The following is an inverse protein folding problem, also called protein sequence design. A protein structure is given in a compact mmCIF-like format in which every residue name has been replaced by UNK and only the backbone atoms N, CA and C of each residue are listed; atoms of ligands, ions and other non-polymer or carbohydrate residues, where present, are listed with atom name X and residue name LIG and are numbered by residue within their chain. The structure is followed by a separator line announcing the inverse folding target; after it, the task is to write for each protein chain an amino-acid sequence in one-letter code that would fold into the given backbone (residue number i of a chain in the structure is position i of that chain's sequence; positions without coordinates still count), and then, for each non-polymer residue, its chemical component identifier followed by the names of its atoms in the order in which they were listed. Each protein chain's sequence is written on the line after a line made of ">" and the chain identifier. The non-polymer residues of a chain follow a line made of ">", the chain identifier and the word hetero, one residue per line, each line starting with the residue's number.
data_IF_376686225953
#
_entry.id   IF_376686225953
#
_cell.length_a   1.000
_cell.length_b   1.000
_cell.length_c   1.000
_cell.angle_alpha   90.00
_cell.angle_beta   90.00
_cell.angle_gamma   90.00
#
_symmetry.space_group_name_H-M   'P 1'
#
loop_
_entity.id
_entity.type
_entity.pdbx_description
1 polymer ?
#
# COMPACT_ATOMS: atom_id res chain seq x y z
N UNK A 1 -17.92 -27.70 -4.41
CA UNK A 1 -17.01 -28.99 -4.96
C UNK A 1 -16.05 -28.73 -3.86
N UNK A 2 -15.67 -30.50 -3.79
CA UNK A 2 -14.66 -30.31 -2.65
C UNK A 2 -13.20 -30.19 -3.43
N UNK A 3 -12.62 -30.24 -2.51
CA UNK A 3 -10.64 -29.58 -2.51
C UNK A 3 -10.15 -30.62 -3.30
N UNK A 4 -10.32 -31.93 -2.74
CA UNK A 4 -10.07 -33.33 -3.45
C UNK A 4 -10.92 -34.09 -4.32
N UNK A 5 -11.00 -34.00 -5.77
CA UNK A 5 -11.80 -34.46 -6.03
C UNK A 5 -12.11 -35.41 -6.90
N UNK A 6 -10.58 -36.29 -6.37
CA UNK A 6 -10.83 -37.49 -6.72
C UNK A 6 -10.62 -38.76 -6.36
N UNK A 7 -11.31 -39.52 -6.10
CA UNK A 7 -11.47 -40.97 -5.19
C UNK A 7 -10.67 -41.76 -4.96
N UNK A 8 -10.67 -42.62 -3.86
CA UNK A 8 -9.54 -43.74 -4.08
C UNK A 8 -8.89 -44.25 -5.15
N UNK A 9 -10.01 -45.23 -5.57
CA UNK A 9 -10.15 -45.48 -7.22
C UNK A 9 -9.75 -45.29 -8.04
N UNK A 10 -9.56 -43.86 -8.24
CA UNK A 10 -9.59 -43.09 -9.17
C UNK A 10 -7.71 -42.73 -9.18
N UNK A 11 -7.50 -42.34 -7.61
CA UNK A 11 -6.29 -42.47 -7.28
C UNK A 11 -4.99 -43.95 -7.50
N UNK A 12 -5.76 -44.98 -7.37
CA UNK A 12 -5.18 -46.16 -7.24
C UNK A 12 -4.83 -46.54 -9.38
N UNK A 13 -5.94 -46.05 -9.72
CA UNK A 13 -5.56 -46.03 -11.37
C UNK A 13 -5.31 -45.30 -11.86
N UNK A 14 -4.96 -43.72 -11.64
CA UNK A 14 -3.72 -43.48 -12.15
C UNK A 14 -2.44 -43.56 -11.90
N UNK A 15 -2.10 -44.22 -10.42
CA UNK A 15 -0.82 -44.94 -10.33
C UNK A 15 -0.50 -46.04 -10.51
N UNK A 16 -1.66 -46.92 -10.96
CA UNK A 16 -1.31 -47.91 -12.08
C UNK A 16 -0.37 -47.49 -13.57
N UNK A 17 -1.14 -46.72 -14.02
CA UNK A 17 -0.90 -46.05 -15.16
C UNK A 17 0.34 -45.11 -15.10
N UNK A 18 0.84 -44.92 -14.44
CA UNK A 18 2.01 -44.16 -13.93
C UNK A 18 3.13 -45.36 -13.63
N UNK A 19 2.82 -46.67 -12.93
CA UNK A 19 3.53 -47.37 -12.87
C UNK A 19 4.09 -47.75 -11.13
N UNK A 20 3.70 -46.70 -10.38
CA UNK A 20 4.26 -46.54 -9.05
C UNK A 20 2.87 -47.23 -8.37
N UNK A 21 3.54 -48.19 -6.79
CA UNK A 21 2.80 -48.24 -6.19
C UNK A 21 1.55 -47.26 -4.92
N UNK A 22 2.35 -46.38 -4.68
CA UNK A 22 1.91 -45.36 -3.73
C UNK A 22 2.89 -43.57 -4.04
N UNK A 23 1.54 -42.84 -3.48
CA UNK A 23 1.89 -41.42 -3.96
C UNK A 23 3.32 -41.06 -3.68
N UNK A 24 3.82 -41.86 -2.62
CA UNK A 24 5.27 -41.49 -1.97
C UNK A 24 6.10 -41.86 -3.20
N UNK A 25 5.80 -42.87 -3.85
CA UNK A 25 7.12 -43.21 -4.99
C UNK A 25 7.01 -42.04 -5.80
N UNK A 26 6.14 -41.11 -6.08
CA UNK A 26 6.53 -39.92 -6.84
C UNK A 26 7.43 -38.78 -6.87
N UNK A 27 7.62 -39.25 -4.92
CA UNK A 27 8.91 -38.69 -4.30
C UNK A 27 10.22 -39.20 -3.91
N UNK A 28 10.60 -39.95 -5.21
CA UNK A 28 11.17 -41.34 -5.08
C UNK A 28 12.91 -40.40 -4.88
N UNK A 29 12.96 -39.16 -5.69
CA UNK A 29 14.30 -38.58 -5.71
C UNK A 29 14.38 -37.39 -4.79
N UNK A 30 13.53 -37.42 -3.64
CA UNK A 30 13.49 -36.94 -2.37
C UNK A 30 14.45 -38.00 -1.02
N UNK A 31 15.57 -37.85 -0.61
CA UNK A 31 16.06 -38.99 0.10
C UNK A 31 15.02 -38.90 1.61
N UNK A 32 14.88 -39.78 2.53
CA UNK A 32 14.56 -39.45 3.87
C UNK A 32 14.41 -38.81 4.80
N UNK A 33 15.95 -38.39 4.87
CA UNK A 33 16.61 -37.63 5.28
C UNK A 33 16.02 -35.92 5.11
N UNK A 34 15.64 -35.45 3.88
CA UNK A 34 15.12 -34.61 3.43
C UNK A 34 13.50 -34.30 4.18
N UNK A 35 12.97 -35.65 3.71
CA UNK A 35 11.31 -35.72 4.33
C UNK A 35 11.06 -35.22 5.67
N UNK A 36 10.22 -34.88 5.99
CA UNK A 36 9.73 -34.68 6.98
C UNK A 36 9.27 -35.52 7.50
N UNK A 37 9.22 -35.90 9.08
CA UNK A 37 9.07 -37.03 9.76
C UNK A 37 7.40 -36.98 9.95
N UNK A 38 6.95 -35.89 10.17
CA UNK A 38 5.75 -35.56 10.59
C UNK A 38 5.03 -34.44 9.99
N UNK A 39 3.80 -33.89 10.10
CA UNK A 39 3.61 -32.46 9.96
C UNK A 39 2.33 -32.44 11.06
N UNK A 40 3.06 -31.31 11.86
CA UNK A 40 2.31 -30.42 13.05
C UNK A 40 1.32 -29.83 13.04
N UNK A 41 0.22 -30.39 11.90
CA UNK A 41 -1.28 -29.82 11.50
C UNK A 41 -2.04 -30.79 12.42
N UNK A 42 -3.22 -29.67 12.79
CA UNK A 42 -4.04 -30.33 13.47
C UNK A 42 -5.24 -30.76 12.70
N UNK A 43 -6.04 -31.82 12.75
CA UNK A 43 -6.51 -32.31 11.36
C UNK A 43 -7.35 -31.22 10.98
N UNK A 44 -8.27 -31.76 9.50
CA UNK A 44 -9.59 -30.88 9.15
C UNK A 44 -10.63 -30.74 10.19
N UNK A 45 -11.53 -29.91 9.54
CA UNK A 45 -12.60 -29.39 10.38
C UNK A 45 -13.45 -29.44 9.41
N UNK A 46 -14.80 -29.92 9.61
CA UNK A 46 -15.97 -29.03 8.55
C UNK A 46 -16.21 -27.83 8.60
N UNK A 47 -16.87 -27.04 7.92
CA UNK A 47 -17.21 -25.53 7.78
C UNK A 47 -17.76 -25.29 8.56
N UNK A 48 -18.92 -26.39 9.15
CA UNK A 48 -19.82 -26.23 10.11
C UNK A 48 -19.09 -25.45 11.96
N UNK A 49 -17.88 -26.72 11.50
CA UNK A 49 -17.12 -26.55 13.08
C UNK A 49 -16.11 -25.15 12.84
N UNK A 50 -15.47 -25.25 11.58
CA UNK A 50 -14.68 -23.86 11.62
C UNK A 50 -15.80 -22.22 11.28
N UNK A 51 -16.64 -22.23 10.73
CA UNK A 51 -17.19 -21.06 11.20
C UNK A 51 -18.24 -21.37 12.83
N UNK A 52 -18.34 -22.07 13.25
CA UNK A 52 -18.78 -21.80 14.83
C UNK A 52 -17.64 -21.18 15.67
N UNK A 53 -16.31 -21.88 15.50
CA UNK A 53 -14.94 -21.51 16.33
C UNK A 53 -14.42 -19.87 15.72
N UNK A 54 -14.79 -19.48 14.54
CA UNK A 54 -14.74 -18.31 14.16
C UNK A 54 -15.58 -17.19 14.67
N UNK A 55 -16.87 -17.52 14.78
CA UNK A 55 -17.93 -16.64 15.18
C UNK A 55 -17.74 -16.34 16.55
N UNK A 56 -17.49 -17.87 17.92
CA UNK A 56 -17.41 -17.89 19.12
C UNK A 56 -15.97 -16.65 19.19
N UNK A 57 -14.96 -16.80 18.40
CA UNK A 57 -13.81 -15.50 18.45
C UNK A 57 -13.86 -14.29 18.05
N UNK A 58 -15.04 -14.13 17.22
CA UNK A 58 -15.37 -12.91 17.20
C UNK A 58 -16.28 -12.37 17.65
N UNK A 59 -17.13 -13.12 18.28
CA UNK A 59 -18.00 -12.19 19.71
C UNK A 59 -17.75 -12.30 21.04
N UNK A 60 -16.22 -12.83 21.35
CA UNK A 60 -15.18 -12.18 22.09
C UNK A 60 -14.82 -11.20 22.01
N UNK A 61 -14.57 -10.81 20.51
CA UNK A 61 -14.40 -9.01 20.69
C UNK A 61 -15.26 -7.79 21.69
N UNK A 62 -14.84 -7.05 21.86
CA UNK A 62 -15.70 -5.85 22.24
C UNK A 62 -15.67 -4.89 21.28
N UNK A 63 -17.59 -4.80 20.45
CA UNK A 63 -17.82 -4.49 19.01
C UNK A 63 -18.73 -3.00 19.98
N UNK A 64 -18.88 -3.08 21.37
CA UNK A 64 -19.51 -2.21 22.11
C UNK A 64 -19.03 -0.76 22.08
N UNK A 65 -18.30 -0.91 22.22
CA UNK A 65 -17.57 0.20 22.35
C UNK A 65 -17.01 1.61 21.32
N UNK A 66 -17.46 3.08 21.69
CA UNK A 66 -16.72 3.93 20.58
C UNK A 66 -15.64 4.08 21.13
N UNK A 67 -14.66 3.79 20.06
CA UNK A 67 -13.28 3.65 20.01
C UNK A 67 -12.56 5.47 19.66
N UNK A 68 -11.66 5.59 19.99
CA UNK A 68 -10.87 7.07 20.18
C UNK A 68 -9.24 6.94 20.19
N UNK A 69 -9.07 5.78 19.51
CA UNK A 69 -7.87 5.12 19.97
C UNK A 69 -6.63 6.21 18.33
N UNK A 70 -7.70 6.35 17.61
CA UNK A 70 -6.64 6.72 16.16
C UNK A 70 -5.72 6.39 15.70
N UNK A 71 -4.31 6.76 16.09
CA UNK A 71 -3.12 6.61 15.56
C UNK A 71 -2.84 6.43 13.82
N UNK A 72 -3.66 6.86 13.21
CA UNK A 72 -4.04 6.66 12.03
C UNK A 72 -4.78 5.71 11.31
N UNK A 73 -5.77 5.61 12.44
CA UNK A 73 -6.87 4.19 11.70
C UNK A 73 -8.24 4.56 12.18
N UNK A 74 -8.86 5.13 11.24
CA UNK A 74 -10.17 5.74 11.88
C UNK A 74 -11.53 4.78 11.02
N UNK A 75 -12.47 4.68 12.01
CA UNK A 75 -13.51 4.42 11.19
C UNK A 75 -14.11 5.58 10.19
N UNK A 76 -14.67 5.04 9.22
CA UNK A 76 -15.67 5.75 8.04
C UNK A 76 -16.88 4.78 8.05
N UNK A 77 -17.76 5.99 7.25
CA UNK A 77 -19.09 5.07 6.46
C UNK A 77 -18.94 4.70 5.36
N UNK A 78 -18.99 3.56 4.99
CA UNK A 78 -18.52 2.48 4.22
C UNK A 78 -20.31 2.63 3.17
N UNK A 79 -20.44 3.40 1.95
CA UNK A 79 -21.56 3.35 1.50
C UNK A 79 -22.07 1.95 1.02
N UNK A 80 -22.88 1.04 0.92
CA UNK A 80 -23.46 -0.34 0.41
C UNK A 80 -23.22 -0.30 -0.84
N UNK A 81 -23.29 -0.03 -1.63
CA UNK A 81 -22.71 0.80 -3.31
C UNK A 81 -21.56 -0.06 -3.23
N UNK A 82 -20.44 0.15 -2.38
CA UNK A 82 -18.77 0.10 -2.38
C UNK A 82 -19.47 -1.65 -2.32
N UNK A 83 -19.52 -2.96 -1.53
CA UNK A 83 -19.79 -3.70 -1.28
C UNK A 83 -20.17 -4.27 -2.67
N UNK A 84 -21.63 -4.02 -2.73
CA UNK A 84 -22.11 -4.29 -3.98
C UNK A 84 -21.60 -4.09 -5.65
N UNK A 85 -20.31 -2.91 -5.54
CA UNK A 85 -20.02 -2.99 -6.79
C UNK A 85 -18.87 -3.97 -6.90
N UNK A 86 -17.97 -4.21 -5.60
CA UNK A 86 -16.80 -4.88 -5.66
C UNK A 86 -16.79 -6.41 -5.41
N UNK A 87 -18.17 -6.42 -4.73
CA UNK A 87 -18.29 -7.99 -5.17
C UNK A 87 -19.03 -8.51 -6.15
N UNK A 88 -18.64 -7.92 -7.62
CA UNK A 88 -19.33 -8.26 -8.69
C UNK A 88 -17.55 -9.05 -9.24
N UNK A 89 -18.24 -10.53 -9.92
CA UNK A 89 -17.44 -11.25 -9.74
C UNK A 89 -16.07 -10.79 -11.44
N UNK A 90 -16.48 -9.91 -12.26
CA UNK A 90 -15.91 -9.05 -12.87
C UNK A 90 -14.72 -8.30 -12.37
N UNK A 91 -14.81 -8.28 -11.07
CA UNK A 91 -13.42 -7.49 -10.53
C UNK A 91 -12.77 -8.59 -9.69
N UNK A 92 -13.32 -9.09 -9.08
CA UNK A 92 -12.70 -10.40 -7.42
C UNK A 92 -11.91 -11.36 -8.84
N UNK A 93 -12.94 -11.62 -9.62
CA UNK A 93 -12.25 -13.02 -10.50
C UNK A 93 -10.76 -12.24 -11.43
N UNK A 94 -10.73 -11.29 -11.75
CA UNK A 94 -9.96 -10.45 -12.60
C UNK A 94 -8.34 -10.79 -11.58
N UNK A 95 -7.61 -12.16 -12.62
CA UNK A 95 -6.32 -11.65 -12.13
C UNK A 95 -5.39 -10.27 -12.74
N UNK A 96 -3.89 -10.43 -12.49
CA UNK A 96 -3.60 -9.07 -12.86
C UNK A 96 -3.57 -8.90 -14.42
N UNK A 97 -4.63 -7.25 -14.97
CA UNK A 97 -4.84 -6.85 -16.01
C UNK A 97 -4.01 -6.29 -16.78
N UNK A 98 -2.98 -7.81 -17.43
CA UNK A 98 -2.06 -6.82 -18.17
C UNK A 98 -2.95 -6.79 -19.44
N UNK A 99 -3.31 -7.64 -20.17
CA UNK A 99 -3.47 -7.60 -21.46
C UNK A 99 -4.95 -6.85 -21.54
N UNK A 100 -4.89 -5.67 -22.58
CA UNK A 100 -6.27 -4.76 -22.67
C UNK A 100 -7.01 -5.66 -23.37
N UNK A 101 -6.85 -6.72 -24.23
CA UNK A 101 -7.90 -7.25 -24.85
C UNK A 101 -8.70 -7.86 -24.11
N UNK A 102 -8.33 -8.55 -23.04
CA UNK A 102 -9.14 -9.35 -22.30
C UNK A 102 -9.82 -8.54 -20.84
N UNK A 103 -8.82 -7.03 -20.60
CA UNK A 103 -9.16 -6.71 -19.02
C UNK A 103 -9.70 -5.07 -19.49
N UNK A 104 -9.55 -4.95 -20.55
CA UNK A 104 -10.80 -3.10 -20.94
C UNK A 104 -10.94 -2.03 -19.62
N UNK A 105 -12.19 -3.05 -18.94
CA UNK A 105 -12.95 -2.55 -18.43
C UNK A 105 -12.14 -2.66 -16.33
N UNK A 106 -11.60 -3.70 -16.42
CA UNK A 106 -10.61 -2.93 -14.81
C UNK A 106 -9.56 -2.18 -15.33
N UNK A 107 -9.00 -2.40 -16.55
CA UNK A 107 -7.56 -1.06 -16.69
C UNK A 107 -8.44 0.30 -16.62
N UNK A 108 -9.88 0.52 -17.28
CA UNK A 108 -10.60 1.50 -17.36
C UNK A 108 -11.00 2.04 -15.84
N UNK A 109 -10.92 1.23 -14.69
CA UNK A 109 -11.30 1.69 -13.69
C UNK A 109 -10.21 1.78 -12.86
N UNK A 110 -8.94 1.21 -13.07
CA UNK A 110 -7.23 1.18 -12.58
C UNK A 110 -7.26 2.67 -12.83
N UNK A 111 -7.66 3.40 -14.18
CA UNK A 111 -7.10 4.73 -15.02
C UNK A 111 -8.17 5.60 -14.12
N UNK A 112 -9.04 5.59 -14.03
CA UNK A 112 -10.20 6.40 -13.34
C UNK A 112 -9.77 6.50 -11.78
N UNK A 113 -9.38 5.79 -10.84
CA UNK A 113 -8.78 5.67 -9.69
C UNK A 113 -7.68 6.65 -9.90
N UNK A 114 -6.99 6.47 -10.64
CA UNK A 114 -5.49 7.21 -11.05
C UNK A 114 -5.77 8.78 -11.11
N UNK A 115 -6.47 9.08 -11.75
CA UNK A 115 -7.37 10.09 -11.82
C UNK A 115 -7.67 10.76 -10.62
N UNK A 116 -8.82 10.34 -10.15
CA UNK A 116 -9.28 10.46 -9.21
C UNK A 116 -8.66 10.51 -8.00
N UNK A 117 -7.30 10.21 -7.57
CA UNK A 117 -6.24 10.58 -6.51
C UNK A 117 -5.08 11.59 -7.09
N UNK A 118 -5.39 11.45 -8.54
CA UNK A 118 -4.32 12.95 -9.01
C UNK A 118 -5.32 14.46 -8.65
N UNK A 119 -6.14 13.88 -9.22
CA UNK A 119 -7.16 15.76 -8.96
C UNK A 119 -7.48 15.75 -7.27
N UNK A 120 -7.40 14.42 -6.36
CA UNK A 120 -7.88 14.80 -4.80
C UNK A 120 -6.70 15.14 -4.42
N UNK A 121 -5.20 15.08 -4.33
CA UNK A 121 -4.03 15.61 -4.24
C UNK A 121 -3.41 16.65 -4.87
N UNK A 122 -4.20 17.46 -6.05
CA UNK A 122 -3.73 18.10 -6.96
C UNK A 122 -2.69 17.87 -7.58
N UNK A 123 -2.03 16.86 -7.87
CA UNK A 123 -0.78 16.49 -8.08
C UNK A 123 -0.94 15.87 -10.15
N UNK A 124 -0.65 16.05 -10.76
CA UNK A 124 -0.22 15.59 -12.21
C UNK A 124 -0.83 14.11 -12.54
N UNK A 125 0.10 13.50 -11.94
CA UNK A 125 -0.19 11.38 -12.18
C UNK A 125 0.04 10.92 -10.95
N UNK A 126 -0.46 9.53 -10.48
CA UNK A 126 -0.63 8.61 -9.58
C UNK A 126 -0.50 7.48 -10.38
N UNK A 127 -0.39 6.53 -9.62
CA UNK A 127 0.11 5.42 -9.89
C UNK A 127 -1.26 4.28 -9.80
N UNK A 128 -1.23 3.34 -10.19
CA UNK A 128 -2.53 2.05 -9.53
C UNK A 128 -2.61 1.73 -8.46
N UNK A 129 -1.83 2.30 -7.33
CA UNK A 129 -1.46 1.79 -5.74
C UNK A 129 -0.46 1.02 -5.84
N UNK A 130 0.25 1.03 -4.31
CA UNK A 130 0.78 0.18 -3.43
C UNK A 130 0.34 -0.52 -2.19
N UNK A 131 1.01 -0.85 -1.35
CA UNK A 131 0.12 -1.98 -0.43
C UNK A 131 -0.49 -1.32 0.42
N UNK A 132 0.10 0.00 0.94
CA UNK A 132 -0.57 0.73 2.33
C UNK A 132 0.61 2.23 2.43
N UNK A 133 -0.03 3.50 3.33
CA UNK A 133 0.31 4.16 3.40
C UNK A 133 1.85 4.36 3.86
N UNK A 134 2.64 3.35 4.46
CA UNK A 134 3.63 3.41 5.26
C UNK A 134 4.99 2.72 4.03
N UNK A 135 4.70 1.95 2.94
CA UNK A 135 4.81 1.82 2.01
C UNK A 135 5.20 2.50 0.04
N UNK A 136 3.60 3.29 0.30
CA UNK A 136 4.04 4.36 -0.19
C UNK A 136 4.83 5.90 0.13
N UNK A 137 5.28 5.68 1.64
CA UNK A 137 5.96 6.63 1.90
C UNK A 137 7.07 6.30 1.90
N UNK A 138 7.46 4.74 1.80
CA UNK A 138 9.44 4.25 1.70
C UNK A 138 9.29 3.66 0.06
N UNK A 139 8.71 3.78 -0.94
CA UNK A 139 8.51 4.28 -2.42
C UNK A 139 9.19 5.42 -2.75
N UNK A 140 8.58 6.34 -2.24
CA UNK A 140 8.42 7.94 -2.51
C UNK A 140 10.07 8.52 -1.82
N UNK A 141 10.49 7.86 -0.68
CA UNK A 141 12.01 7.92 -0.22
C UNK A 141 12.91 7.20 -1.56
N UNK A 142 12.31 5.85 -1.75
CA UNK A 142 13.70 5.43 -2.53
C UNK A 142 13.44 5.95 -4.31
N UNK A 143 11.93 6.82 -4.08
CA UNK A 143 12.23 7.44 -5.50
C UNK A 143 12.76 8.69 -5.32
N UNK A 144 13.03 9.24 -4.35
CA UNK A 144 13.87 10.50 -4.09
C UNK A 144 15.61 10.39 -4.20
N UNK A 145 15.67 8.89 -3.59
CA UNK A 145 17.30 8.68 -3.74
C UNK A 145 17.85 8.36 -5.25
N UNK A 146 16.93 7.63 -5.67
CA UNK A 146 17.00 7.45 -7.10
C UNK A 146 17.49 8.74 -8.04
N UNK A 147 16.32 9.92 -7.58
CA UNK A 147 16.09 10.56 -8.81
C UNK A 147 17.36 11.89 -8.17
N UNK A 148 17.64 12.02 -7.23
CA UNK A 148 18.82 12.62 -6.75
C UNK A 148 20.01 12.21 -6.50
N UNK A 149 19.96 11.19 -6.78
CA UNK A 149 21.63 9.97 -6.08
C UNK A 149 21.82 10.84 -5.13
N UNK A 150 21.26 11.28 -4.00
CA UNK A 150 21.51 11.13 -2.51
C UNK A 150 20.56 10.37 -1.51
N UNK A 151 21.56 10.64 -0.45
CA UNK A 151 20.97 9.09 0.89
C UNK A 151 20.57 9.63 1.82
N UNK A 152 20.67 11.12 2.47
CA UNK A 152 20.29 11.57 3.05
C UNK A 152 18.51 11.99 3.37
N UNK A 153 17.31 11.85 4.60
CA UNK A 153 16.34 11.81 4.27
C UNK A 153 15.89 12.23 5.74
N UNK A 154 15.73 13.57 5.50
CA UNK A 154 15.00 14.46 6.62
C UNK A 154 13.64 13.88 6.74
N UNK A 155 13.13 13.45 8.10
CA UNK A 155 12.06 13.32 8.29
C UNK A 155 11.54 14.00 9.84
N UNK A 156 10.42 14.39 9.68
CA UNK A 156 9.91 15.44 10.80
C UNK A 156 9.02 14.44 11.69
N UNK A 157 9.17 14.22 13.49
CA UNK A 157 9.22 13.30 13.81
C UNK A 157 7.59 13.47 14.02
N UNK A 158 7.07 14.29 13.39
CA UNK A 158 5.33 14.82 14.09
C UNK A 158 4.61 13.89 12.62
N UNK A 159 5.58 12.95 11.63
CA UNK A 159 5.13 11.62 10.54
C UNK A 159 4.36 10.70 11.55
N UNK A 160 3.52 10.13 11.30
CA UNK A 160 3.14 8.90 11.45
C UNK A 160 4.23 7.95 12.15
N UNK A 161 4.50 7.81 13.81
CA UNK A 161 5.11 6.71 13.94
C UNK A 161 5.12 4.97 13.70
N UNK A 162 4.64 4.41 13.12
CA UNK A 162 4.55 3.23 12.42
C UNK A 162 4.84 3.58 10.99
N UNK A 163 4.87 4.20 10.15
CA UNK A 163 5.19 4.37 8.69
C UNK A 163 6.94 5.08 8.77
N UNK A 164 7.31 5.64 10.09
CA UNK A 164 8.95 6.07 10.22
C UNK A 164 9.04 4.78 10.77
N UNK A 165 8.96 4.22 11.42
CA UNK A 165 9.21 2.54 11.66
C UNK A 165 9.24 1.73 10.68
N UNK A 166 8.37 1.99 9.86
CA UNK A 166 8.47 0.57 8.42
C UNK A 166 9.81 1.79 7.60
N UNK A 167 9.86 2.63 7.50
CA UNK A 167 10.91 3.28 6.46
C UNK A 167 12.03 3.21 7.37
N UNK A 168 12.49 2.89 8.78
CA UNK A 168 13.89 2.62 9.32
C UNK A 168 13.99 1.20 8.82
N UNK A 169 13.12 0.35 8.81
CA UNK A 169 13.46 -1.33 9.02
C UNK A 169 13.54 -1.58 7.56
N UNK A 170 12.60 -0.81 6.59
CA UNK A 170 12.91 -1.15 5.08
C UNK A 170 14.49 -0.49 4.94
N UNK A 171 14.97 0.36 5.24
CA UNK A 171 15.91 1.35 4.81
C UNK A 171 17.62 0.88 5.58
N UNK A 172 16.83 -0.03 6.81
CA UNK A 172 18.43 -0.55 7.40
C UNK A 172 20.04 -1.18 6.72
N UNK A 173 19.29 -1.69 5.76
CA UNK A 173 20.23 -2.75 4.69
C UNK A 173 21.10 -1.38 3.66
N UNK A 174 20.21 -0.17 3.56
CA UNK A 174 20.13 0.04 2.06
C UNK A 174 21.16 1.50 2.95
N UNK A 175 22.56 2.14 1.60
CA UNK A 175 22.62 3.20 1.99
C UNK A 175 22.01 4.45 2.26
N UNK A 176 21.34 4.72 3.18
CA UNK A 176 20.60 5.40 3.29
C UNK A 176 19.92 5.78 4.88
N UNK A 177 20.45 7.09 4.84
CA UNK A 177 20.53 8.22 6.14
C UNK A 177 19.36 8.45 6.38
N UNK A 178 18.95 7.90 7.71
CA UNK A 178 17.47 8.95 7.99
C UNK A 178 17.65 10.06 9.57
N UNK A 179 17.39 10.79 9.44
CA UNK A 179 17.59 12.25 10.36
C UNK A 179 16.35 12.31 10.81
N UNK A 180 15.96 12.15 11.57
CA UNK A 180 14.41 12.82 12.44
C UNK A 180 15.17 13.97 13.40
N UNK A 181 13.83 14.87 12.32
CA UNK A 181 13.94 16.04 13.34
C UNK A 181 13.17 15.92 14.27
N UNK A 182 13.20 16.89 15.56
CA UNK A 182 12.25 16.56 16.60
C UNK A 182 11.10 17.64 16.52
N UNK A 183 9.86 17.14 16.80
CA UNK A 183 8.30 18.15 16.82
C UNK A 183 8.58 19.08 18.21
N UNK A 184 8.27 20.15 17.85
CA UNK A 184 8.04 20.77 18.56
C UNK A 184 6.46 21.00 19.60
N UNK A 185 6.05 20.77 20.77
CA UNK A 185 4.54 20.70 21.41
C UNK A 185 3.55 20.33 20.30
N UNK A 186 3.85 18.92 19.21
CA UNK A 186 3.09 18.64 18.66
C UNK A 186 2.63 19.13 17.30
N UNK A 187 3.53 19.97 17.08
CA UNK A 187 4.28 20.70 15.26
C UNK A 187 5.49 20.67 15.03
N UNK A 188 5.59 21.01 13.51
CA UNK A 188 6.76 20.69 12.87
C UNK A 188 7.57 21.99 13.57
N UNK A 189 8.73 21.45 13.69
CA UNK A 189 9.97 22.98 13.88
C UNK A 189 10.30 22.93 12.32
N UNK A 190 10.03 23.98 11.54
CA UNK A 190 10.18 24.77 10.10
C UNK A 190 11.59 25.07 10.41
N UNK A 191 12.35 25.97 11.35
CA UNK A 191 13.60 26.47 11.75
C UNK A 191 14.46 25.29 11.40
N UNK A 192 14.51 23.83 12.73
CA UNK A 192 15.40 22.99 12.35
C UNK A 192 15.20 21.95 11.03
N UNK A 193 13.66 21.96 10.30
CA UNK A 193 13.39 21.19 8.89
C UNK A 193 14.65 22.12 8.28
N UNK A 194 14.25 23.46 8.33
CA UNK A 194 14.99 23.85 7.12
C UNK A 194 16.60 24.03 6.78
N UNK A 195 16.85 23.85 8.57
CA UNK A 195 18.64 23.83 9.12
C UNK A 195 18.98 22.22 8.39
N UNK A 196 18.01 21.44 8.23
CA UNK A 196 18.76 20.32 8.06
C UNK A 196 18.68 19.37 7.08
N UNK A 197 18.32 20.70 5.83
CA UNK A 197 18.40 20.03 4.62
C UNK A 197 19.31 20.85 3.79
N UNK A 198 20.78 19.85 3.25
CA UNK A 198 22.10 20.41 3.00
C UNK A 198 22.31 20.29 1.68
N UNK A 199 23.24 19.56 0.72
CA UNK A 199 23.21 18.82 -0.64
C UNK A 199 23.62 18.27 -0.15
N UNK A 200 23.65 16.54 0.41
CA UNK A 200 23.44 15.18 0.85
C UNK A 200 21.93 14.95 0.79
N UNK A 201 20.80 16.04 1.08
CA UNK A 201 19.56 15.36 1.23
C UNK A 201 18.97 15.20 0.06
N UNK A 202 18.38 13.94 -0.03
CA UNK A 202 17.71 13.68 -1.22
C UNK A 202 16.00 13.71 -0.98
N UNK A 203 15.64 13.87 0.11
CA UNK A 203 14.14 14.41 0.35
C UNK A 203 14.00 15.04 2.21
N UNK A 204 12.77 15.67 2.18
CA UNK A 204 11.99 16.12 3.33
C UNK A 204 10.79 15.40 3.32
N UNK A 205 10.25 15.09 4.69
CA UNK A 205 9.33 13.63 4.89
C UNK A 205 8.29 15.15 5.72
N UNK A 206 7.14 15.05 5.51
CA UNK A 206 5.97 15.44 6.44
C UNK A 206 4.71 15.20 5.89
N UNK A 207 4.60 15.60 7.45
CA UNK A 207 2.99 15.08 7.14
C UNK A 207 1.73 16.12 7.31
N UNK A 208 0.29 16.14 6.92
CA UNK A 208 -0.33 17.13 7.14
C UNK A 208 -1.51 16.71 6.93
N UNK A 209 -2.93 16.72 7.42
CA UNK A 209 -2.74 16.55 9.32
C UNK A 209 -1.17 16.15 9.67
N UNK A 210 -0.59 16.32 10.52
CA UNK A 210 0.67 15.63 11.44
C UNK A 210 -0.53 14.20 12.34
N UNK A 211 0.52 13.59 13.00
CA UNK A 211 0.24 12.46 13.66
C UNK A 211 -0.41 13.08 14.88
N UNK A 212 -0.22 14.12 15.62
CA UNK A 212 -0.82 15.28 16.33
C UNK A 212 -2.02 15.76 16.50
N UNK A 213 -2.52 15.89 14.88
CA UNK A 213 -3.55 16.44 14.16
C UNK A 213 -3.39 17.88 14.02
N UNK A 214 -2.31 18.69 14.32
CA UNK A 214 -2.01 19.67 13.62
C UNK A 214 -1.83 20.06 12.04
N UNK A 215 -2.70 20.94 12.10
CA UNK A 215 -2.91 21.39 10.15
C UNK A 215 -1.34 22.49 10.11
N UNK A 216 -1.04 22.35 9.12
CA UNK A 216 0.62 23.35 8.77
C UNK A 216 0.20 23.29 7.40
N UNK A 217 0.94 24.91 6.98
CA UNK A 217 1.18 25.16 5.68
C UNK A 217 2.60 24.78 5.30
N UNK A 218 3.27 23.53 4.52
CA UNK A 218 4.50 23.63 4.38
C UNK A 218 5.17 24.19 3.00
N UNK A 219 4.15 25.22 2.07
CA UNK A 219 4.68 25.97 0.91
C UNK A 219 6.07 26.10 1.21
N UNK A 220 6.30 27.36 2.01
CA UNK A 220 7.72 27.87 2.19
C UNK A 220 8.70 26.76 2.47
N UNK A 221 8.46 25.81 3.32
CA UNK A 221 9.42 24.43 3.33
C UNK A 221 9.86 24.07 2.10
N UNK A 222 8.84 23.64 1.24
CA UNK A 222 8.80 23.02 0.00
C UNK A 222 9.98 23.70 -0.82
N UNK A 223 9.14 25.20 -1.04
CA UNK A 223 10.09 26.56 -1.61
C UNK A 223 11.71 26.11 -1.33
N UNK A 224 11.75 26.27 0.12
CA UNK A 224 13.58 26.37 0.48
C UNK A 224 14.08 24.81 0.10
N UNK A 225 13.37 23.79 0.23
CA UNK A 225 14.33 22.25 0.01
C UNK A 225 14.37 22.42 -1.68
N UNK A 226 12.86 22.90 -2.74
CA UNK A 226 13.61 23.31 -3.86
C UNK A 226 14.39 24.00 -4.06
N UNK A 227 15.21 24.94 -3.68
CA UNK A 227 16.12 25.89 -4.05
C UNK A 227 17.47 24.83 -3.76
N UNK A 228 17.55 24.03 -3.02
CA UNK A 228 18.52 23.09 -2.15
C UNK A 228 18.49 21.65 -3.19
N UNK A 229 17.40 21.46 -4.62
CA UNK A 229 17.11 20.13 -4.75
C UNK A 229 17.20 19.29 -4.24
N UNK A 230 16.36 18.77 -2.59
CA UNK A 230 16.02 17.49 -2.49
C UNK A 230 13.84 17.60 -2.75
N UNK A 231 13.63 16.39 -2.74
CA UNK A 231 12.51 16.60 -3.21
C UNK A 231 11.38 16.85 -1.91
N UNK A 232 10.42 16.86 -2.31
CA UNK A 232 9.72 16.81 -0.73
C UNK A 232 8.39 16.56 -0.90
N UNK A 233 8.37 15.50 0.14
CA UNK A 233 7.67 14.47 0.39
C UNK A 233 6.49 15.02 1.09
N UNK A 234 5.16 14.71 0.94
CA UNK A 234 3.84 15.11 1.81
C UNK A 234 3.06 13.78 1.91
N UNK A 235 3.11 13.54 3.34
CA UNK A 235 2.13 12.46 3.74
C UNK A 235 0.85 13.08 4.04
N UNK A 236 -0.18 12.58 3.56
CA UNK A 236 -1.64 12.95 3.74
C UNK A 236 -2.94 12.21 4.51
N UNK A 237 -3.62 13.24 5.22
CA UNK A 237 -5.24 11.86 4.89
C UNK A 237 -6.00 11.87 3.84
N UNK A 238 -6.36 11.26 3.46
CA UNK A 238 -6.98 11.68 1.37
C UNK A 238 -8.22 12.18 1.80
N UNK A 239 -9.09 11.92 2.64
CA UNK A 239 -10.27 12.42 3.16
C UNK A 239 -9.91 14.07 3.47
N UNK A 240 -9.26 14.32 4.16
CA UNK A 240 -9.43 16.00 4.53
C UNK A 240 -8.37 16.78 3.22
N UNK A 241 -8.31 16.16 2.15
CA UNK A 241 -7.52 16.98 0.86
C UNK A 241 -8.92 17.36 0.19
N UNK A 242 -9.94 17.00 0.52
CA UNK A 242 -11.64 18.40 -0.07
C UNK A 242 -11.22 19.35 0.72
N UNK A 243 -10.92 19.85 1.63
CA UNK A 243 -10.97 20.85 2.63
C UNK A 243 -9.50 21.77 3.10
N UNK A 244 -8.90 21.23 2.98
CA UNK A 244 -7.45 21.75 3.24
C UNK A 244 -6.69 21.84 2.12
N UNK A 245 -5.58 22.71 2.43
CA UNK A 245 -4.58 23.07 1.07
C UNK A 245 -3.89 22.00 0.78
N UNK A 246 -4.14 21.72 -0.55
CA UNK A 246 -3.83 20.11 -0.97
C UNK A 246 -2.07 19.98 -0.95
N UNK A 247 -1.35 19.03 -1.35
CA UNK A 247 0.14 18.97 -1.51
C UNK A 247 0.24 19.55 -2.79
N UNK A 248 -0.62 20.09 -4.18
CA UNK A 248 0.51 20.30 -5.25
C UNK A 248 0.12 21.61 -4.90
N UNK A 249 -1.15 22.49 -4.14
CA UNK A 249 -0.85 23.79 -3.99
C UNK A 249 0.25 24.15 -2.67
N UNK A 250 0.64 23.02 -2.31
CA UNK A 250 1.83 23.70 -1.76
C UNK A 250 3.01 23.27 -2.38
N UNK A 251 3.35 23.04 -3.04
CA UNK A 251 4.40 22.65 -4.21
C UNK A 251 5.36 21.78 -3.68
N UNK A 252 4.43 20.27 -3.02
CA UNK A 252 5.21 19.30 -3.10
C UNK A 252 5.47 18.65 -4.34
N UNK A 253 6.29 17.49 -4.23
CA UNK A 253 6.99 16.58 -5.72
C UNK A 253 6.76 15.67 -5.46
N UNK A 254 6.27 14.67 -4.11
CA UNK A 254 5.43 13.72 -4.31
C UNK A 254 4.19 13.51 -3.42
N UNK A 255 3.17 13.13 -3.06
CA UNK A 255 2.45 12.96 -2.15
C UNK A 255 1.75 11.51 -1.85
N UNK A 256 1.85 11.20 -0.87
CA UNK A 256 1.47 9.78 -0.41
C UNK A 256 1.07 9.81 0.59
N UNK A 257 -0.33 8.83 0.88
CA UNK A 257 -1.73 8.40 1.55
C UNK A 257 -1.79 7.09 1.99
N UNK A 258 -2.54 7.09 3.04
CA UNK A 258 -3.37 5.75 3.10
C UNK A 258 -4.65 5.67 2.38
N UNK A 259 -4.76 5.10 1.54
CA UNK A 259 -6.37 4.84 0.85
C UNK A 259 -7.44 4.47 1.97
N UNK A 260 -6.90 3.91 2.93
CA UNK A 260 -8.04 2.94 3.79
C UNK A 260 -9.42 3.92 3.71
N UNK A 261 -9.74 5.26 3.73
CA UNK A 261 -10.79 5.74 4.33
C UNK A 261 -11.69 6.23 3.24
N UNK A 262 -11.05 5.83 2.21
CA UNK A 262 -11.80 5.70 0.72
C UNK A 262 -12.78 4.67 0.23
N UNK A 263 -13.14 3.65 1.45
CA UNK A 263 -14.31 2.70 0.95
C UNK A 263 -13.82 1.77 1.66
N UNK A 264 -12.61 1.43 2.92
CA UNK A 264 -12.62 0.03 3.31
C UNK A 264 -12.26 0.05 4.54
N UNK A 265 -13.13 -1.36 4.86
CA UNK A 265 -12.95 -1.00 6.56
C UNK A 265 -11.34 -1.64 7.37
N UNK A 266 -11.28 -1.80 8.24
CA UNK A 266 -10.42 -1.67 9.44
C UNK A 266 -9.79 -2.50 9.58
N UNK A 267 -10.53 -3.71 8.98
CA UNK A 267 -9.97 -5.12 9.01
C UNK A 267 -9.06 -5.81 9.97
N UNK A 268 -9.17 -5.01 11.07
CA UNK A 268 -8.05 -5.27 11.78
C UNK A 268 -6.47 -5.46 11.64
N UNK A 269 -6.48 -4.04 10.47
CA UNK A 269 -5.29 -3.91 10.65
C UNK A 269 -4.69 -4.17 8.89
N UNK A 270 -5.53 -4.25 7.74
CA UNK A 270 -5.68 -4.63 6.56
C UNK A 270 -6.09 -5.90 6.22
N UNK A 271 -5.82 -5.91 4.87
CA UNK A 271 -5.16 -4.84 3.73
C UNK A 271 -5.47 -3.65 3.36
N UNK A 272 -5.07 -2.61 2.95
CA UNK A 272 -5.04 -1.45 2.83
C UNK A 272 -4.55 -0.96 1.78
N UNK A 273 -4.87 0.74 1.19
CA UNK A 273 -4.23 0.81 -0.38
C UNK A 273 -3.43 1.93 0.32
N UNK A 274 -2.29 1.98 -0.36
CA UNK A 274 -1.62 2.87 -0.69
C UNK A 274 -1.46 3.82 -1.82
N UNK A 275 -1.31 5.45 -1.65
CA UNK A 275 -1.76 5.97 -2.38
C UNK A 275 -0.19 6.73 -2.74
N UNK A 276 0.15 6.81 -4.28
CA UNK A 276 0.93 7.82 -4.39
C UNK A 276 0.81 8.95 -5.36
N UNK A 277 1.64 9.88 -5.71
CA UNK A 277 1.02 10.79 -6.29
C UNK A 277 2.67 11.85 -6.61
N UNK A 278 2.43 11.85 -8.18
CA UNK A 278 4.14 13.36 -8.18
C UNK A 278 4.12 14.16 -9.40
N UNK A 279 5.41 14.99 -9.32
CA UNK A 279 4.94 15.62 -10.66
C UNK A 279 4.91 15.06 -12.04
N UNK A 280 4.87 15.49 -12.71
CA UNK A 280 5.21 15.07 -13.93
C UNK A 280 6.67 14.40 -14.21
N UNK A 281 7.97 14.93 -14.11
CA UNK A 281 8.85 14.53 -14.44
C UNK A 281 9.17 13.45 -13.96
N UNK A 282 8.25 12.82 -12.64
CA UNK A 282 8.92 12.02 -12.00
C UNK A 282 8.40 10.66 -11.95
N UNK A 283 7.32 10.20 -13.15
CA UNK A 283 6.40 9.78 -13.36
C UNK A 283 7.23 8.25 -14.11
N UNK A 284 8.43 8.35 -14.34
CA UNK A 284 9.34 7.34 -14.97
C UNK A 284 9.88 6.50 -13.33
N UNK A 285 9.87 7.16 -12.23
CA UNK A 285 10.53 6.63 -11.23
C UNK A 285 9.29 5.96 -10.21
N UNK A 286 7.87 5.96 -10.28
CA UNK A 286 7.17 5.21 -10.02
C UNK A 286 7.23 3.78 -9.95
N UNK A 287 6.89 3.08 -8.95
CA UNK A 287 7.13 1.70 -8.28
C UNK A 287 5.62 1.26 -8.59
N UNK A 288 5.27 0.32 -8.93
CA UNK A 288 4.21 -0.65 -9.61
C UNK A 288 3.45 -0.36 -11.05
N UNK A 289 2.40 -0.31 -11.12
CA UNK A 289 1.97 0.24 -12.45
C UNK A 289 1.09 1.32 -12.35
N UNK A 290 0.94 1.93 -13.71
CA UNK A 290 0.49 2.57 -14.18
C UNK A 290 -0.19 2.23 -15.57
N UNK A 291 -1.96 2.19 -15.48
CA UNK A 291 -2.28 2.42 -16.42
C UNK A 291 -2.49 3.45 -17.79
N UNK A 292 -2.34 3.41 -18.45
CA UNK A 292 -2.19 4.53 -19.16
C UNK A 292 -2.93 4.70 -20.80
N UNK A 293 -3.26 5.33 -21.56
CA UNK A 293 -4.11 5.69 -22.18
C UNK A 293 -3.73 6.44 -23.95
N UNK A 294 -4.08 5.04 -24.89
CA UNK A 294 -2.91 5.54 -25.79
C UNK A 294 -4.45 5.34 -27.10
N UNK A 295 -4.32 5.83 -28.26
CA UNK A 295 -5.05 5.71 -30.07
C UNK A 295 -4.35 4.66 -30.79
N UNK A 296 -4.68 3.50 -31.39
CA UNK A 296 -4.89 2.99 -32.48
C UNK A 296 -4.29 4.49 -33.57
N UNK A 297 -3.94 3.63 -34.56
CA UNK A 297 -3.72 3.63 -35.99
C UNK A 297 -4.79 4.40 -36.50
N UNK A 298 -5.71 4.17 -36.28
CA UNK A 298 -7.12 4.50 -36.80
C UNK A 298 -7.88 5.60 -35.76
N UNK A 299 -7.22 6.21 -34.37
CA UNK A 299 -8.19 7.04 -33.97
C UNK A 299 -8.70 6.61 -32.49
N UNK A 300 -8.82 5.04 -32.33
CA UNK A 300 -9.37 3.98 -31.45
C UNK A 300 -8.67 4.06 -30.40
N UNK A 301 -9.46 4.36 -28.79
CA UNK A 301 -9.09 4.72 -27.82
C UNK A 301 -9.10 3.17 -27.17
#
# INVERSE_FOLDING_TARGET
>A
MPFVPHTEDEVRQMLDVIGVATPDDLFADITPEMRPRSFNLPHGQSEMEVCGRLEALAAANRTDVVSFLGAGFYNHHIPKAVDAVTSRSEFYTAYTPYQPECSQGTLQAIFEFQTAVARLMDMPCANASVYDGGTALFESVMMAVRQTRRHKIVVDESVNPIWRRMLATHTRHLPVELVTVPQCVGRSDFAALKSALDDACAAVVVQNPNFFGAIEDYTELFAHAKARKPLSILAVYPVMQAVLKTPGEMGADIAVADGQALGMPLSFGGPYLGIMTCRKELIRQFPGRIAGRTTDVDGKT
#
